data_IF_355259785393
#
_entry.id   IF_355259785393
#
_cell.length_a   1.000
_cell.length_b   1.000
_cell.length_c   1.000
_cell.angle_alpha   90.00
_cell.angle_beta   90.00
_cell.angle_gamma   90.00
#
_symmetry.space_group_name_H-M   'P 1'
#
loop_
_entity.id
_entity.type
_entity.pdbx_description
1 polymer ?
#
# COMPACT_ATOMS: atom_id res chain seq x y z
N UNK A 1 24.11 -3.98 49.42
CA UNK A 1 22.95 -3.83 49.29
C UNK A 1 22.61 -2.34 48.78
N UNK A 2 21.73 -2.18 47.66
CA UNK A 2 20.84 -2.59 47.40
C UNK A 2 20.76 -2.46 46.00
N UNK A 3 20.63 -3.40 45.23
CA UNK A 3 20.98 -4.28 43.47
C UNK A 3 18.88 -4.11 43.73
N UNK A 4 18.90 -2.58 42.47
CA UNK A 4 17.28 -2.30 42.40
C UNK A 4 17.51 -2.29 40.91
N UNK A 5 18.11 -2.31 40.28
CA UNK A 5 17.42 -2.15 38.43
C UNK A 5 16.10 -2.84 38.38
N UNK A 6 15.86 -1.93 37.82
CA UNK A 6 14.01 -2.45 37.19
C UNK A 6 14.69 -3.78 36.42
N UNK A 7 13.76 -4.98 36.63
CA UNK A 7 13.92 -5.82 35.69
C UNK A 7 12.43 -5.62 34.26
N UNK A 8 13.09 -4.95 33.25
CA UNK A 8 12.78 -4.45 31.95
C UNK A 8 12.39 -5.98 31.10
N UNK A 9 11.12 -7.02 31.99
CA UNK A 9 11.11 -7.71 31.28
C UNK A 9 9.08 -8.42 30.94
N UNK A 10 8.79 -7.24 29.82
CA UNK A 10 7.44 -7.22 29.73
C UNK A 10 6.98 -6.43 28.10
N UNK A 11 8.09 -7.10 27.37
CA UNK A 11 7.83 -6.18 25.61
C UNK A 11 8.55 -6.86 24.87
N UNK A 12 9.46 -8.17 24.80
CA UNK A 12 10.25 -8.54 23.84
C UNK A 12 9.39 -9.56 22.62
N UNK A 13 8.13 -10.19 23.43
CA UNK A 13 7.32 -10.97 22.39
C UNK A 13 6.59 -10.15 21.78
N UNK A 14 6.05 -9.50 22.45
CA UNK A 14 5.00 -8.56 21.50
C UNK A 14 5.64 -7.69 20.43
N UNK A 15 6.32 -6.93 20.49
CA UNK A 15 7.10 -5.91 19.56
C UNK A 15 7.32 -7.21 18.23
N UNK A 16 8.07 -8.24 18.74
CA UNK A 16 8.76 -9.01 16.94
C UNK A 16 7.40 -9.17 16.52
N UNK A 17 6.22 -9.59 17.12
CA UNK A 17 5.02 -9.73 16.43
C UNK A 17 4.47 -8.30 15.64
N UNK A 18 4.42 -7.60 16.29
CA UNK A 18 4.13 -6.30 15.88
C UNK A 18 5.25 -5.67 14.56
N UNK A 19 6.69 -5.69 14.28
CA UNK A 19 7.61 -5.78 13.82
C UNK A 19 7.26 -6.24 12.06
N UNK A 20 6.86 -7.81 12.99
CA UNK A 20 6.34 -8.75 11.46
C UNK A 20 5.12 -8.26 10.65
N UNK A 21 4.07 -7.68 11.60
CA UNK A 21 2.52 -7.12 11.28
C UNK A 21 3.12 -6.09 10.18
N UNK A 22 3.74 -4.83 10.74
CA UNK A 22 4.21 -3.90 9.89
C UNK A 22 4.60 -3.94 9.14
N UNK A 23 5.65 -4.65 8.68
CA UNK A 23 6.52 -5.19 7.58
C UNK A 23 5.54 -6.08 6.39
N UNK A 24 5.05 -6.78 6.82
CA UNK A 24 3.97 -7.38 5.92
C UNK A 24 3.04 -6.15 5.96
N UNK A 25 2.29 -5.04 6.80
CA UNK A 25 1.14 -4.47 5.92
C UNK A 25 1.84 -2.84 5.27
N UNK A 26 3.30 -3.13 5.59
CA UNK A 26 4.24 -2.03 4.66
C UNK A 26 4.13 -2.31 3.05
N UNK A 27 4.69 -3.81 2.87
CA UNK A 27 4.81 -4.74 1.72
C UNK A 27 3.37 -4.52 1.10
N UNK A 28 2.12 -5.00 1.67
CA UNK A 28 1.22 -4.99 1.23
C UNK A 28 0.60 -3.46 0.59
N UNK A 29 0.73 -2.51 1.61
CA UNK A 29 0.54 -1.23 1.21
C UNK A 29 1.45 -0.59 -0.86
N UNK A 30 2.78 -0.89 -0.31
CA UNK A 30 3.59 -1.06 -1.27
C UNK A 30 3.00 -1.82 -3.34
N UNK A 31 2.30 -2.89 -2.88
CA UNK A 31 1.90 -3.82 -3.50
C UNK A 31 0.49 -2.92 -4.27
N UNK A 32 -0.19 -2.81 -3.21
CA UNK A 32 -1.67 -2.27 -3.33
C UNK A 32 -1.72 -1.09 -4.14
N UNK A 33 -0.53 -0.42 -3.52
CA UNK A 33 -0.18 1.38 -4.87
C UNK A 33 -0.14 0.82 -6.07
N UNK A 34 1.12 0.15 -6.24
CA UNK A 34 1.56 -0.70 -7.49
C UNK A 34 0.26 -1.40 -8.61
N UNK A 35 -0.36 -1.52 -7.79
CA UNK A 35 -2.10 -2.27 -8.29
C UNK A 35 -2.65 -1.16 -8.82
N UNK A 36 -2.73 -0.36 -7.82
CA UNK A 36 -3.72 0.76 -8.21
C UNK A 36 -3.51 1.59 -9.09
N UNK A 37 -1.73 2.11 -9.39
CA UNK A 37 -1.01 2.80 -10.40
C UNK A 37 -1.07 1.87 -11.73
N UNK A 38 -1.37 0.94 -11.93
CA UNK A 38 -1.20 -0.12 -13.32
C UNK A 38 -2.57 -0.49 -13.64
N UNK A 39 -3.85 -0.23 -12.74
CA UNK A 39 -4.98 -0.53 -12.90
C UNK A 39 -5.64 0.74 -14.29
N UNK A 40 -6.50 -0.14 -15.30
CA UNK A 40 -6.72 0.86 -16.84
C UNK A 40 -8.16 1.17 -16.27
N UNK A 41 -8.97 2.30 -16.58
CA UNK A 41 -9.95 2.61 -16.73
C UNK A 41 -9.82 3.30 -18.48
N UNK A 42 -10.99 2.94 -18.70
CA UNK A 42 -11.64 3.30 -20.06
C UNK A 42 -13.05 3.65 -20.00
N UNK A 43 -12.95 5.14 -20.67
CA UNK A 43 -14.27 6.11 -20.64
C UNK A 43 -14.40 6.92 -21.85
N UNK A 44 -15.54 6.49 -22.07
CA UNK A 44 -16.45 6.72 -23.64
C UNK A 44 -17.33 8.58 -23.97
N UNK A 45 -17.41 8.90 -24.84
CA UNK A 45 -18.19 10.31 -24.77
C UNK A 45 -18.40 10.16 -26.36
N UNK A 46 -19.51 11.13 -26.56
CA UNK A 46 -20.23 11.22 -28.01
C UNK A 46 -20.63 9.46 -28.51
N UNK A 47 -20.97 8.73 -28.32
CA UNK A 47 -21.66 7.62 -28.24
C UNK A 47 -20.73 6.89 -28.74
N UNK A 48 -19.04 6.49 -28.30
CA UNK A 48 -17.99 6.04 -28.56
C UNK A 48 -17.22 6.74 -29.95
N UNK A 49 -17.59 7.72 -29.95
CA UNK A 49 -16.69 8.84 -30.90
C UNK A 49 -15.27 8.94 -30.46
N UNK A 50 -15.04 8.99 -29.05
CA UNK A 50 -13.89 8.90 -28.24
C UNK A 50 -14.01 8.05 -27.55
N UNK A 51 -12.57 7.48 -27.31
CA UNK A 51 -12.45 6.50 -26.09
C UNK A 51 -11.19 6.79 -25.44
N UNK A 52 -11.05 7.11 -24.04
CA UNK A 52 -10.09 7.82 -23.44
C UNK A 52 -9.76 6.08 -22.61
N UNK A 53 -8.62 5.99 -22.80
CA UNK A 53 -7.69 4.82 -21.38
C UNK A 53 -7.21 5.58 -20.66
N UNK A 54 -7.07 5.24 -19.54
CA UNK A 54 -6.44 5.93 -17.83
C UNK A 54 -5.81 5.26 -17.32
N UNK A 55 -4.69 5.40 -16.52
CA UNK A 55 -4.26 4.36 -15.22
C UNK A 55 -4.86 4.86 -13.87
N UNK A 56 -4.61 4.25 -12.88
CA UNK A 56 -4.63 4.73 -11.86
C UNK A 56 -3.94 5.87 -11.13
N UNK A 57 -3.06 6.38 -12.12
CA UNK A 57 -1.88 7.60 -11.33
C UNK A 57 -2.58 9.10 -12.43
N UNK A 58 -3.84 8.60 -13.22
CA UNK A 58 -4.46 9.23 -14.25
C UNK A 58 -3.74 10.16 -15.40
N UNK A 59 -2.56 9.26 -15.78
CA UNK A 59 -2.03 9.29 -16.80
C UNK A 59 -2.97 8.93 -17.97
N UNK A 60 -2.79 9.54 -19.11
CA UNK A 60 -3.22 8.63 -20.58
C UNK A 60 -2.65 7.90 -21.34
N UNK A 61 -3.01 6.82 -21.24
CA UNK A 61 -2.44 5.86 -22.17
C UNK A 61 -2.60 6.10 -23.33
N UNK A 62 -3.73 5.97 -23.88
CA UNK A 62 -4.64 6.01 -25.03
C UNK A 62 -5.77 6.87 -25.63
N UNK A 63 -5.76 7.40 -26.50
CA UNK A 63 -7.09 8.16 -27.12
C UNK A 63 -7.44 6.89 -28.46
N UNK A 64 -8.81 7.07 -28.56
CA UNK A 64 -9.14 6.07 -29.75
C UNK A 64 -10.55 7.11 -30.48
#
# INVERSE_FOLDING_TARGET
MARGGFPGGFGGGNLNNLMKQAQKLQKDMEQAQKEIESKEFEASVGGGAVVVKVNGKKEVLAIY
#
